data_IF_328448395588
#
_entry.id   IF_328448395588
#
_cell.length_a   1.000
_cell.length_b   1.000
_cell.length_c   1.000
_cell.angle_alpha   90.00
_cell.angle_beta   90.00
_cell.angle_gamma   90.00
#
_symmetry.space_group_name_H-M   'P 1'
#
loop_
_entity.id
_entity.type
_entity.pdbx_description
1 polymer ?
#
# COMPACT_ATOMS: atom_id res chain seq x y z
N UNK A 1 26.30 -21.48 20.96
CA UNK A 1 25.98 -21.94 19.91
C UNK A 1 24.78 -20.94 19.55
N UNK A 2 25.58 -20.07 18.97
CA UNK A 2 24.60 -19.04 18.20
C UNK A 2 23.55 -19.10 16.85
N UNK A 3 22.35 -19.67 16.81
CA UNK A 3 21.48 -19.92 16.15
C UNK A 3 21.46 -18.60 15.68
N UNK A 4 22.82 -17.98 14.59
CA UNK A 4 22.70 -17.01 13.17
C UNK A 4 20.91 -17.69 12.93
N UNK A 5 20.08 -17.06 12.37
CA UNK A 5 18.94 -17.39 11.99
C UNK A 5 19.64 -16.48 10.65
N UNK A 6 20.02 -17.08 9.35
CA UNK A 6 20.57 -16.29 8.26
C UNK A 6 18.91 -16.51 7.29
N UNK A 7 18.17 -14.77 7.71
CA UNK A 7 17.04 -14.58 6.78
C UNK A 7 17.43 -14.58 5.17
N UNK A 8 16.96 -15.55 4.35
CA UNK A 8 17.61 -15.04 3.08
C UNK A 8 17.80 -13.70 2.99
N UNK A 9 18.49 -13.30 1.68
CA UNK A 9 18.73 -12.03 1.51
C UNK A 9 17.85 -11.63 -0.02
N UNK A 10 16.27 -11.99 0.42
CA UNK A 10 15.34 -11.17 -0.55
C UNK A 10 14.92 -9.66 -0.11
N UNK A 11 15.04 -9.09 -0.95
CA UNK A 11 14.80 -7.59 -0.15
C UNK A 11 13.04 -7.79 0.06
N UNK A 12 12.75 -6.95 1.23
CA UNK A 12 11.39 -6.98 1.44
C UNK A 12 10.10 -6.36 0.75
N UNK A 13 9.28 -7.36 0.83
CA UNK A 13 7.57 -6.49 -0.48
C UNK A 13 7.15 -5.84 0.33
N UNK A 14 6.97 -4.98 -0.14
CA UNK A 14 6.25 -3.88 0.70
C UNK A 14 4.88 -3.79 0.13
N UNK A 15 3.77 -3.61 0.83
CA UNK A 15 2.34 -2.80 0.54
C UNK A 15 2.34 -1.83 0.79
N UNK A 16 1.52 -1.04 -0.28
CA UNK A 16 1.38 0.61 0.66
C UNK A 16 0.33 0.88 -0.07
N UNK A 17 -0.54 1.12 1.17
CA UNK A 17 -2.01 1.61 1.22
C UNK A 17 -2.05 3.20 1.43
N UNK A 18 -2.98 3.61 0.08
CA UNK A 18 -3.34 5.24 0.38
C UNK A 18 -2.01 5.72 -0.30
N UNK A 19 -0.96 5.30 -1.43
CA UNK A 19 -0.41 5.56 -2.13
C UNK A 19 -0.42 7.08 -2.71
N UNK A 20 -1.40 7.19 -3.45
CA UNK A 20 -2.52 8.55 -4.13
C UNK A 20 -3.08 9.59 -3.45
N UNK A 21 -2.29 9.38 -1.98
CA UNK A 21 -3.23 10.51 -0.72
C UNK A 21 -1.61 11.36 -0.52
N UNK A 22 -1.91 12.39 0.18
CA UNK A 22 -1.07 13.72 0.26
C UNK A 22 0.44 12.77 1.85
N UNK A 23 -0.32 12.06 2.71
CA UNK A 23 0.54 11.20 3.30
C UNK A 23 1.63 9.68 2.68
N UNK A 24 0.50 9.28 1.89
CA UNK A 24 1.08 7.99 1.27
C UNK A 24 1.83 8.14 -0.12
N UNK A 25 1.47 9.24 -0.64
CA UNK A 25 2.24 9.68 -1.53
C UNK A 25 3.57 10.08 -1.22
N UNK A 26 3.80 11.00 -0.41
CA UNK A 26 5.03 10.84 0.95
C UNK A 26 6.03 10.07 0.85
N UNK A 27 5.29 9.16 1.41
CA UNK A 27 6.12 7.86 1.95
C UNK A 27 6.39 7.02 0.69
N UNK A 28 5.47 7.02 0.14
CA UNK A 28 5.77 6.18 -1.96
C UNK A 28 7.07 7.15 -2.21
N UNK A 29 7.23 8.33 -2.27
CA UNK A 29 7.99 9.31 -3.01
C UNK A 29 9.25 9.18 -2.21
N UNK A 30 9.25 8.69 -0.97
CA UNK A 30 10.59 8.85 -0.05
C UNK A 30 10.87 6.94 -0.02
N UNK A 31 10.30 6.39 -0.09
CA UNK A 31 10.65 5.28 -0.07
C UNK A 31 11.69 4.80 -1.57
N UNK A 32 10.85 5.42 -2.60
CA UNK A 32 11.58 4.77 -3.76
C UNK A 32 12.80 6.00 -4.02
N UNK A 33 12.89 6.83 -3.54
CA UNK A 33 14.33 7.85 -3.32
C UNK A 33 15.43 7.42 -2.46
N UNK A 34 14.80 6.22 -1.87
CA UNK A 34 15.73 5.55 -0.54
C UNK A 34 17.12 4.97 -0.87
N UNK A 35 18.29 5.27 -0.76
CA UNK A 35 19.18 4.58 -1.27
C UNK A 35 19.75 3.25 -0.97
N UNK A 36 18.67 2.86 0.51
CA UNK A 36 19.39 1.51 1.32
C UNK A 36 19.14 0.54 0.18
N UNK A 37 20.21 -0.30 0.44
CA UNK A 37 20.17 -1.70 -1.01
C UNK A 37 18.65 -2.66 -0.46
N UNK A 38 18.17 -2.26 0.50
CA UNK A 38 17.09 -3.24 0.61
C UNK A 38 15.72 -2.48 0.10
N UNK A 39 15.88 -1.13 -0.63
CA UNK A 39 14.88 -0.62 -1.21
C UNK A 39 14.84 -0.38 -2.52
N UNK A 40 16.54 0.14 -2.62
CA UNK A 40 16.98 0.43 -4.33
C UNK A 40 16.14 -0.44 -5.05
N UNK A 41 15.77 0.14 -6.04
CA UNK A 41 15.25 -0.83 -7.23
C UNK A 41 14.13 -2.08 -6.95
N UNK A 42 13.64 -2.07 -5.97
CA UNK A 42 12.19 -2.82 -5.48
C UNK A 42 11.15 -2.19 -5.85
N UNK A 43 9.95 -2.82 -6.12
CA UNK A 43 8.71 -2.16 -6.75
C UNK A 43 8.17 -2.52 -5.78
N UNK A 44 6.61 -1.07 -5.16
CA UNK A 44 6.27 -0.87 -4.38
C UNK A 44 5.24 -1.18 -4.43
N UNK A 45 4.06 -2.39 -3.91
CA UNK A 45 2.86 -2.24 -4.35
C UNK A 45 1.85 -1.63 -3.75
N UNK A 46 1.31 -1.16 -4.47
CA UNK A 46 0.12 0.10 -4.08
C UNK A 46 -1.08 -0.10 -4.25
N UNK A 47 -1.97 -0.39 -3.86
CA UNK A 47 -3.47 -0.48 -3.58
C UNK A 47 -4.05 0.55 -4.37
N UNK A 48 -4.52 0.77 -5.08
CA UNK A 48 -5.60 1.93 -5.81
C UNK A 48 -6.85 1.61 -6.21
N UNK A 49 -7.63 2.88 -5.62
CA UNK A 49 -9.31 2.58 -5.98
C UNK A 49 -9.60 3.00 -6.78
N UNK A 50 -10.26 2.77 -8.18
CA UNK A 50 -10.31 3.10 -9.50
C UNK A 50 -9.28 2.78 -10.82
N UNK A 51 -9.47 2.40 -11.74
CA UNK A 51 -8.23 1.89 -12.79
C UNK A 51 -7.94 3.10 -13.16
N UNK A 52 -8.19 4.53 -13.06
CA UNK A 52 -7.83 5.60 -13.55
C UNK A 52 -6.35 6.02 -12.90
N UNK A 53 -6.26 5.40 -12.03
CA UNK A 53 -4.82 5.88 -11.06
C UNK A 53 -3.84 4.75 -11.44
N UNK A 54 -4.40 3.78 -12.09
CA UNK A 54 -3.06 2.66 -12.61
C UNK A 54 -2.02 3.78 -13.42
N UNK A 55 -2.82 4.57 -14.52
CA UNK A 55 -1.88 5.05 -15.86
C UNK A 55 -1.09 6.18 -15.39
N UNK A 56 -1.79 6.75 -13.91
CA UNK A 56 -0.99 7.81 -13.26
C UNK A 56 0.32 7.66 -12.45
N UNK A 57 0.03 6.34 -11.70
CA UNK A 57 0.94 5.75 -11.14
C UNK A 57 2.11 4.92 -12.13
N UNK A 58 1.79 4.67 -13.47
CA UNK A 58 3.15 4.26 -14.14
C UNK A 58 3.37 4.84 -14.79
N UNK A 59 2.78 6.04 -15.41
CA UNK A 59 3.53 7.20 -15.90
C UNK A 59 4.32 8.10 -14.91
N UNK A 60 4.11 8.06 -13.62
CA UNK A 60 4.93 8.80 -13.30
C UNK A 60 6.33 8.12 -12.19
N UNK A 61 6.17 6.33 -12.32
CA UNK A 61 7.23 5.85 -11.28
C UNK A 61 7.82 4.73 -12.07
N UNK A 62 7.13 4.50 -13.15
CA UNK A 62 7.57 3.40 -14.24
C UNK A 62 7.20 2.03 -13.27
N UNK A 63 8.15 1.14 -13.92
CA UNK A 63 8.72 -0.23 -13.04
C UNK A 63 8.89 -0.23 -11.66
N UNK A 64 8.90 1.02 -10.62
CA UNK A 64 9.15 0.77 -9.60
C UNK A 64 7.71 1.24 -8.76
N UNK A 65 6.48 1.10 -9.24
CA UNK A 65 5.09 0.71 -8.81
C UNK A 65 4.47 -0.13 -9.47
N UNK A 66 3.84 -1.21 -8.80
CA UNK A 66 3.02 -2.22 -8.87
C UNK A 66 1.21 -1.78 -8.37
N UNK A 67 1.03 -1.13 -8.67
CA UNK A 67 -0.79 -0.84 -8.77
C UNK A 67 -1.42 -1.66 -8.79
N UNK A 68 -2.31 -2.48 -7.70
CA UNK A 68 -3.03 -3.31 -7.45
C UNK A 68 -4.41 -2.76 -7.57
N UNK A 69 -5.38 -3.29 -7.99
CA UNK A 69 -6.88 -2.48 -7.73
C UNK A 69 -7.37 -3.13 -6.97
N UNK A 70 -8.13 -2.29 -5.77
CA UNK A 70 -9.44 -2.98 -4.77
C UNK A 70 -10.36 -2.03 -5.06
N UNK A 71 -11.90 -2.48 -4.58
CA UNK A 71 -12.71 -1.69 -4.36
C UNK A 71 -12.62 -0.66 -4.01
N UNK A 72 -12.13 -0.77 -2.29
CA UNK A 72 -12.52 0.28 -1.20
C UNK A 72 -12.11 -0.55 0.11
N UNK A 73 -12.06 0.40 1.17
CA UNK A 73 -11.22 -0.01 2.57
C UNK A 73 -12.11 -1.19 2.94
N UNK A 74 -12.81 -1.51 2.69
CA UNK A 74 -13.85 -2.30 3.13
C UNK A 74 -13.75 -3.73 2.11
N UNK A 75 -13.35 -4.07 0.66
CA UNK A 75 -12.90 -4.83 0.23
C UNK A 75 -11.21 -5.32 1.01
N UNK A 76 -11.52 -6.15 2.07
CA UNK A 76 -11.02 -6.82 2.84
C UNK A 76 -10.38 -8.23 2.36
N UNK A 77 -11.39 -8.83 1.58
CA UNK A 77 -10.60 -10.30 1.05
C UNK A 77 -9.27 -9.91 0.15
N UNK A 78 -9.46 -8.60 -0.50
CA UNK A 78 -8.19 -7.88 -1.40
C UNK A 78 -6.91 -7.81 -0.56
N UNK A 79 -7.91 -7.10 0.33
CA UNK A 79 -6.94 -6.63 1.10
C UNK A 79 -5.85 -7.97 1.95
N UNK A 80 -6.60 -8.61 2.18
CA UNK A 80 -5.80 -9.77 3.03
C UNK A 80 -5.05 -10.78 1.87
N UNK A 81 -5.62 -11.10 0.59
CA UNK A 81 -5.06 -11.29 -0.40
C UNK A 81 -3.79 -11.34 -0.50
N UNK A 82 -3.49 -9.61 -0.78
CA UNK A 82 -2.79 -9.16 -1.47
C UNK A 82 -1.73 -8.68 -0.31
N UNK A 83 -2.05 -8.80 1.13
CA UNK A 83 -0.95 -8.93 2.17
C UNK A 83 -0.16 -10.11 2.59
N UNK A 84 -0.88 -10.98 2.24
CA UNK A 84 -0.46 -12.30 2.68
C UNK A 84 0.96 -12.80 1.22
N UNK A 85 0.85 -11.56 0.30
CA UNK A 85 2.31 -11.85 -0.37
C UNK A 85 3.54 -10.91 -0.11
N UNK A 86 3.55 -9.69 0.67
CA UNK A 86 3.84 -9.14 1.54
C UNK A 86 4.58 -8.82 2.84
N UNK A 87 5.84 -8.45 2.91
CA UNK A 87 6.45 -8.86 4.42
C UNK A 87 6.23 -7.35 5.12
N UNK A 88 5.93 -6.52 4.77
CA UNK A 88 5.84 -5.14 5.40
C UNK A 88 4.83 -4.80 4.48
N UNK A 89 3.38 -4.18 5.85
CA UNK A 89 2.17 -3.14 5.13
C UNK A 89 2.44 -2.01 5.38
N UNK A 90 1.93 -1.20 4.83
CA UNK A 90 1.77 0.39 5.52
C UNK A 90 0.57 0.82 5.00
N UNK A 91 -0.36 1.32 6.05
CA UNK A 91 -1.79 1.79 5.63
C UNK A 91 -1.37 3.41 5.86
N UNK A 92 -2.25 4.15 4.95
CA UNK A 92 -1.98 5.19 5.19
C UNK A 92 -2.89 6.32 4.57
N UNK A 93 -4.12 5.34 4.49
CA UNK A 93 -5.78 5.72 4.20
C UNK A 93 -6.42 6.33 5.06
N UNK A 94 -7.27 7.34 5.04
CA UNK A 94 -7.80 7.86 6.39
C UNK A 94 -9.52 7.02 6.30
N UNK A 95 -9.19 6.67 7.53
CA UNK A 95 -11.16 5.36 7.40
C UNK A 95 -12.05 6.94 7.79
N UNK A 96 -12.81 7.28 7.37
CA UNK A 96 -13.84 8.63 7.76
C UNK A 96 -14.92 7.58 7.38
N UNK A 97 -15.37 6.29 8.89
CA UNK A 97 -16.53 6.04 8.55
C UNK A 97 -17.72 6.87 9.71
N UNK A 98 -18.51 7.15 8.25
CA UNK A 98 -19.82 8.40 8.54
C UNK A 98 -20.26 7.23 9.46
N UNK A 99 -20.63 7.41 11.04
CA UNK A 99 -21.45 6.65 11.54
C UNK A 99 -22.77 7.28 10.74
N UNK A 100 -23.64 5.72 10.24
CA UNK A 100 -24.46 6.06 9.98
C UNK A 100 -25.81 7.54 11.09
N UNK A 101 -26.50 8.02 10.32
CA UNK A 101 -26.84 9.24 10.88
C UNK A 101 -27.94 8.13 11.93
N UNK A 102 -27.68 8.28 13.69
CA UNK A 102 -28.37 7.72 14.67
C UNK A 102 -29.75 7.93 14.07
N UNK A 103 -30.73 6.93 14.09
CA UNK A 103 -32.29 6.90 13.41
C UNK A 103 -32.49 8.27 14.25
N UNK A 104 -32.75 9.38 13.58
CA UNK A 104 -33.54 10.58 13.68
C UNK A 104 -35.13 9.90 13.90
N UNK A 105 -35.13 9.40 14.78
CA UNK A 105 -36.90 9.04 15.17
C UNK A 105 -37.53 9.96 14.77
N UNK A 106 -38.05 10.09 13.05
CA UNK A 106 -38.90 10.81 12.48
C UNK A 106 -40.08 10.40 13.97
N UNK A 107 -40.69 11.66 14.42
CA UNK A 107 -41.80 11.89 14.83
C UNK A 107 -43.00 10.97 15.00
#
# INVERSE_FOLDING_TARGET
MQHFFCIPSEKPKILLIGATGYIGGSILSHLLACDSSALKETPITCLVRGEDRIPKLNKAYGGLVEPVIYRDLDDTEKTIEVASQHDIVVNTTLGFTLLPPLLSSKD
#
